data_IF_984100371679
#
_entry.id   IF_984100371679
#
_cell.length_a   1.000
_cell.length_b   1.000
_cell.length_c   1.000
_cell.angle_alpha   90.00
_cell.angle_beta   90.00
_cell.angle_gamma   90.00
#
_symmetry.space_group_name_H-M   'P 1'
#
loop_
_entity.id
_entity.type
_entity.pdbx_description
1 polymer ?
#
# COMPACT_ATOMS: atom_id res chain seq x y z
N UNK A 1 0.31 -5.24 8.88
CA UNK A 1 2.20 -5.38 8.74
C UNK A 1 2.05 -5.90 7.32
N UNK A 2 2.81 -5.83 6.57
CA UNK A 2 2.77 -6.38 4.87
C UNK A 2 4.23 -7.42 4.76
N UNK A 3 4.18 -8.11 4.09
CA UNK A 3 5.20 -8.94 3.95
C UNK A 3 5.73 -8.75 2.51
N UNK A 4 6.89 -8.18 2.21
CA UNK A 4 6.88 -7.71 0.87
C UNK A 4 9.10 -8.30 0.36
N UNK A 5 8.95 -9.38 -0.06
CA UNK A 5 10.05 -9.67 -0.54
C UNK A 5 10.74 -10.51 1.05
N UNK A 6 9.62 -10.94 1.59
CA UNK A 6 10.28 -11.68 2.52
C UNK A 6 10.78 -10.76 4.17
N UNK A 7 10.52 -9.48 3.79
CA UNK A 7 10.69 -8.16 4.97
C UNK A 7 9.03 -7.45 5.34
N UNK A 8 9.37 -7.52 6.86
CA UNK A 8 7.86 -7.02 7.12
C UNK A 8 8.25 -5.60 7.07
N UNK A 9 6.69 -5.26 6.63
CA UNK A 9 6.75 -3.32 6.27
C UNK A 9 5.30 -3.11 6.59
N UNK A 10 5.38 -1.38 6.96
CA UNK A 10 3.99 -0.83 7.53
C UNK A 10 3.74 -0.20 6.06
N UNK A 11 2.44 -0.12 5.62
CA UNK A 11 1.90 0.62 4.65
C UNK A 11 1.25 2.31 5.14
N UNK A 12 2.02 3.28 4.77
CA UNK A 12 1.94 4.18 5.26
C UNK A 12 0.52 5.10 4.41
N UNK A 13 -0.31 4.33 4.77
CA UNK A 13 -1.49 4.92 4.23
C UNK A 13 -1.54 6.65 4.55
N UNK A 14 -1.60 7.74 5.02
CA UNK A 14 -1.60 8.82 5.66
C UNK A 14 -0.44 9.48 4.80
N UNK A 15 0.79 8.73 3.98
CA UNK A 15 1.57 9.22 3.13
C UNK A 15 1.46 9.16 1.74
N UNK A 16 0.44 9.04 1.30
CA UNK A 16 -0.19 8.15 0.10
C UNK A 16 0.28 9.64 -0.79
N UNK A 17 0.47 9.73 -2.21
CA UNK A 17 0.73 10.47 -2.95
C UNK A 17 0.88 9.86 -4.64
N UNK A 18 0.64 11.01 -5.38
CA UNK A 18 0.62 10.26 -7.07
C UNK A 18 2.34 10.32 -6.92
N UNK A 19 2.35 9.58 -8.08
CA UNK A 19 3.90 9.68 -9.09
C UNK A 19 3.77 9.53 -10.11
N UNK A 20 4.93 10.42 -10.63
CA UNK A 20 4.70 10.02 -12.31
C UNK A 20 5.52 8.35 -12.59
N UNK A 21 4.89 7.34 -13.71
CA UNK A 21 5.29 6.75 -14.08
C UNK A 21 6.41 6.03 -14.57
N UNK A 22 7.13 7.03 -14.65
CA UNK A 22 8.75 6.90 -15.19
C UNK A 22 9.58 6.74 -13.74
N UNK A 23 9.19 7.47 -12.93
CA UNK A 23 9.61 7.10 -11.27
C UNK A 23 9.68 5.82 -11.18
N UNK A 24 8.90 4.34 -11.50
CA UNK A 24 8.86 3.58 -10.89
C UNK A 24 9.86 2.68 -11.20
N UNK A 25 10.61 2.29 -10.00
CA UNK A 25 11.11 1.06 -10.41
C UNK A 25 10.57 -0.77 -10.48
N UNK A 26 11.69 -1.24 -10.37
CA UNK A 26 10.74 -2.89 -10.88
C UNK A 26 9.90 -3.22 -10.08
N UNK A 27 9.18 -4.15 -10.39
CA UNK A 27 8.03 -5.02 -9.61
C UNK A 27 9.00 -6.00 -8.99
N UNK A 28 8.74 -5.50 -7.42
CA UNK A 28 9.03 -6.56 -6.22
C UNK A 28 8.58 -7.74 -5.60
N UNK A 29 7.04 -7.26 -5.78
CA UNK A 29 5.92 -8.13 -4.90
C UNK A 29 4.81 -7.96 -5.75
N UNK A 30 3.60 -8.62 -5.16
CA UNK A 30 2.57 -8.61 -5.20
C UNK A 30 1.17 -8.43 -3.73
N UNK A 31 0.29 -7.19 -3.96
CA UNK A 31 -0.08 -7.09 -2.34
C UNK A 31 -1.68 -7.74 -2.44
N UNK A 32 -1.72 -7.64 -4.16
CA UNK A 32 -3.48 -8.36 -4.37
C UNK A 32 -4.28 -9.16 -3.30
N UNK A 33 -3.59 -9.88 -2.72
CA UNK A 33 -4.49 -10.77 -1.41
C UNK A 33 -4.84 -9.72 -0.72
N UNK A 34 -4.36 -9.00 0.43
CA UNK A 34 -4.31 -7.91 1.23
C UNK A 34 -5.11 -6.80 0.57
N UNK A 35 -6.23 -6.75 -0.65
CA UNK A 35 -6.90 -5.75 -0.99
C UNK A 35 -7.83 -5.12 0.19
N UNK A 36 -8.85 -5.69 0.70
CA UNK A 36 -9.99 -5.39 1.93
C UNK A 36 -8.96 -4.78 2.97
N UNK A 37 -7.20 -5.05 3.36
CA UNK A 37 -7.22 -4.56 4.28
C UNK A 37 -6.36 -3.04 3.75
N UNK A 38 -6.39 -3.10 2.38
CA UNK A 38 -5.83 -1.99 2.10
C UNK A 38 -6.55 -0.89 1.78
N UNK A 39 -8.14 -1.36 1.17
CA UNK A 39 -9.32 -0.44 0.94
C UNK A 39 -9.91 -0.23 2.42
N UNK A 40 -9.52 -0.58 3.66
CA UNK A 40 -10.13 -0.26 4.64
C UNK A 40 -9.62 0.67 5.46
N UNK A 41 -8.17 0.76 4.98
CA UNK A 41 -7.30 1.66 5.51
C UNK A 41 -7.19 3.19 4.86
N UNK A 42 -7.75 2.66 3.47
CA UNK A 42 -7.91 4.23 2.63
C UNK A 42 -9.54 4.61 3.25
N UNK A 43 -10.55 3.70 3.54
CA UNK A 43 -11.76 4.30 3.77
C UNK A 43 -11.81 4.65 5.24
N UNK A 44 -11.02 4.35 6.09
CA UNK A 44 -10.43 4.56 7.49
C UNK A 44 -9.91 6.18 7.59
N UNK A 45 -8.96 6.41 6.96
CA UNK A 45 -8.12 7.25 6.65
C UNK A 45 -9.03 8.63 5.65
N UNK A 46 -9.91 7.99 4.71
CA UNK A 46 -11.31 9.20 4.06
C UNK A 46 -12.33 9.65 4.83
N UNK A 47 -12.94 8.55 5.33
CA UNK A 47 -14.34 8.56 5.97
C UNK A 47 -14.31 7.88 7.32
N UNK A 48 -13.37 7.20 8.08
CA UNK A 48 -13.11 7.24 9.20
C UNK A 48 -13.59 5.81 9.46
N UNK A 49 -14.61 4.88 9.25
CA UNK A 49 -15.10 3.95 9.38
C UNK A 49 -15.08 2.67 8.42
#
# INVERSE_FOLDING_TARGET
>A
MFTVAGQPYVLATPARASVPVASLGDRVASLADQHSVIVDALDFLLQGF
#
